data_IF_847753635777
#
_entry.id   IF_847753635777
#
_cell.length_a   1.000
_cell.length_b   1.000
_cell.length_c   1.000
_cell.angle_alpha   90.00
_cell.angle_beta   90.00
_cell.angle_gamma   90.00
#
_symmetry.space_group_name_H-M   'P 1'
#
loop_
_entity.id
_entity.type
_entity.pdbx_description
1 polymer ?
#
# COMPACT_ATOMS: atom_id res chain seq x y z
N UNK A 1 7.45 12.33 19.28
CA UNK A 1 7.41 12.34 17.48
C UNK A 1 7.72 13.67 16.89
N UNK A 2 8.66 14.09 16.26
CA UNK A 2 8.99 15.54 15.43
C UNK A 2 8.29 15.18 14.32
N UNK A 3 7.45 15.79 13.45
CA UNK A 3 6.88 15.70 12.06
C UNK A 3 6.76 17.02 11.49
N UNK A 4 6.86 17.28 10.11
CA UNK A 4 6.75 18.18 9.29
C UNK A 4 5.93 18.36 9.03
N UNK A 5 4.55 19.62 8.62
CA UNK A 5 3.75 20.60 7.91
C UNK A 5 4.29 21.68 7.17
N UNK A 6 3.38 21.63 6.07
CA UNK A 6 3.86 22.74 4.95
C UNK A 6 2.73 23.57 5.74
N UNK A 7 3.89 25.18 5.99
CA UNK A 7 3.31 26.07 6.50
C UNK A 7 3.48 27.22 5.38
N UNK A 8 2.37 28.30 5.54
CA UNK A 8 2.60 29.60 4.52
C UNK A 8 3.84 30.55 5.15
N UNK A 9 4.89 30.89 4.31
CA UNK A 9 5.50 31.54 4.40
C UNK A 9 5.36 33.53 4.02
N UNK A 10 5.27 34.04 4.59
CA UNK A 10 4.76 36.28 4.35
C UNK A 10 5.54 36.24 3.78
N UNK A 11 6.61 36.11 3.19
CA UNK A 11 7.75 36.24 2.25
C UNK A 11 7.15 35.76 0.95
N UNK A 12 6.65 34.98 0.54
CA UNK A 12 6.14 34.01 -0.92
C UNK A 12 5.66 34.88 -1.78
N UNK A 13 5.67 35.17 -3.32
CA UNK A 13 4.42 36.00 -4.25
C UNK A 13 3.28 34.66 -3.69
N UNK A 14 3.32 33.79 -3.64
CA UNK A 14 2.11 33.18 -3.47
C UNK A 14 1.35 33.19 -2.54
N UNK A 15 1.24 34.09 -1.45
CA UNK A 15 0.91 34.54 0.10
C UNK A 15 0.20 36.07 0.11
N UNK A 16 1.19 36.73 -0.55
CA UNK A 16 0.57 37.80 -0.77
C UNK A 16 0.06 38.24 -1.74
N UNK A 17 -1.74 38.28 -1.51
CA UNK A 17 -2.92 38.04 -2.75
C UNK A 17 -2.61 39.09 -3.76
N UNK A 18 -2.33 40.32 -3.14
CA UNK A 18 -2.25 41.35 -4.28
C UNK A 18 -0.96 41.58 -4.58
N UNK A 19 0.07 40.60 -5.26
CA UNK A 19 1.04 40.71 -5.61
C UNK A 19 1.41 39.64 -6.49
N UNK A 20 0.55 38.37 -6.01
CA UNK A 20 1.25 37.16 -6.51
C UNK A 20 0.55 37.08 -8.18
N UNK A 21 1.48 37.15 -8.59
CA UNK A 21 1.78 36.45 -10.10
C UNK A 21 1.23 35.51 -10.74
N UNK A 22 1.39 34.61 -9.54
CA UNK A 22 0.72 33.12 -10.47
C UNK A 22 0.36 32.46 -8.45
N UNK A 23 -0.38 31.46 -8.14
CA UNK A 23 -0.84 31.19 -7.22
C UNK A 23 -0.54 29.42 -7.34
N UNK A 24 0.48 28.79 -8.50
CA UNK A 24 0.39 27.71 -8.51
C UNK A 24 1.98 27.42 -8.22
N UNK A 25 2.31 26.75 -6.74
CA UNK A 25 3.52 26.94 -6.45
C UNK A 25 3.65 25.39 -5.88
N UNK A 26 2.81 24.60 -5.45
CA UNK A 26 2.55 23.57 -4.59
C UNK A 26 1.48 22.53 -5.35
N UNK A 27 1.80 21.74 -6.32
CA UNK A 27 0.55 21.11 -6.41
C UNK A 27 1.04 19.80 -7.38
N UNK A 28 0.61 19.15 -7.54
CA UNK A 28 1.00 17.80 -8.54
C UNK A 28 0.47 17.24 -9.72
N UNK A 29 1.01 18.58 -10.51
CA UNK A 29 1.17 18.43 -12.43
C UNK A 29 1.66 17.62 -12.23
N UNK A 30 2.98 17.04 -11.99
CA UNK A 30 3.76 16.41 -12.89
C UNK A 30 3.35 15.21 -12.68
N UNK A 31 2.84 14.58 -11.23
CA UNK A 31 1.94 13.71 -11.31
C UNK A 31 0.60 13.42 -12.14
N UNK A 32 0.18 14.08 -12.22
CA UNK A 32 -1.16 14.07 -13.31
C UNK A 32 -0.75 14.33 -14.58
N UNK A 33 0.65 14.69 -15.21
CA UNK A 33 0.98 14.47 -16.17
C UNK A 33 1.14 12.76 -16.37
N UNK A 34 2.30 12.26 -15.80
CA UNK A 34 2.80 10.92 -15.31
C UNK A 34 1.50 10.23 -15.82
N UNK A 35 0.31 10.76 -14.54
CA UNK A 35 -1.04 9.44 -14.68
C UNK A 35 -1.47 9.88 -16.13
N UNK A 36 -1.91 11.20 -16.92
CA UNK A 36 -2.24 10.87 -18.44
C UNK A 36 -1.37 10.23 -19.08
N UNK A 37 -0.13 10.21 -19.51
CA UNK A 37 0.85 9.39 -20.09
C UNK A 37 0.40 7.71 -19.45
N UNK A 38 0.46 7.48 -18.62
CA UNK A 38 0.49 5.76 -18.23
C UNK A 38 -1.04 5.54 -18.56
N UNK A 39 -2.48 6.20 -18.10
CA UNK A 39 -3.06 5.53 -18.92
C UNK A 39 -3.29 5.78 -20.08
N UNK A 40 -2.77 6.88 -20.86
CA UNK A 40 -3.18 6.49 -22.35
C UNK A 40 -2.18 5.36 -23.07
N UNK A 41 -0.96 4.51 -21.86
CA UNK A 41 -0.51 3.54 -22.74
C UNK A 41 -1.12 2.30 -22.53
N UNK A 42 -1.80 2.54 -21.11
CA UNK A 42 -2.43 0.92 -20.50
C UNK A 42 -3.20 1.13 -21.72
N UNK A 43 -4.51 2.10 -22.12
CA UNK A 43 -5.47 2.05 -22.84
C UNK A 43 -6.40 1.45 -21.78
N UNK A 44 -7.86 1.22 -22.30
CA UNK A 44 -8.75 0.63 -21.43
C UNK A 44 -8.72 -1.05 -20.65
N UNK A 45 -8.22 -1.67 -21.64
CA UNK A 45 -8.05 -3.18 -21.92
C UNK A 45 -7.14 -3.01 -20.69
N UNK A 46 -5.24 -2.36 -20.78
CA UNK A 46 -4.44 -2.59 -19.77
C UNK A 46 -4.90 -2.39 -17.99
N UNK A 47 -5.68 -1.13 -18.17
CA UNK A 47 -6.27 -0.74 -17.33
C UNK A 47 -7.00 -1.83 -16.25
N UNK A 48 -7.49 -2.39 -17.02
CA UNK A 48 -8.86 -3.39 -16.93
C UNK A 48 -8.03 -4.50 -16.48
N UNK A 49 -7.02 -5.27 -16.83
CA UNK A 49 -6.33 -6.07 -16.76
C UNK A 49 -5.08 -5.86 -15.41
N UNK A 50 -4.88 -4.35 -15.26
CA UNK A 50 -4.01 -4.26 -13.77
C UNK A 50 -5.49 -4.54 -12.55
N UNK A 51 -6.50 -3.59 -12.77
CA UNK A 51 -7.29 -4.13 -11.62
C UNK A 51 -7.90 -5.63 -11.00
N UNK A 52 -7.95 -6.38 -12.24
CA UNK A 52 -8.69 -7.55 -12.22
C UNK A 52 -7.50 -8.40 -11.95
N UNK A 53 -6.24 -8.75 -12.37
CA UNK A 53 -4.98 -8.83 -11.59
C UNK A 53 -4.32 -8.70 -10.37
N UNK A 54 -5.14 -7.41 -10.07
CA UNK A 54 -4.70 -6.99 -8.56
C UNK A 54 -5.61 -7.73 -7.54
N UNK A 55 -7.30 -8.04 -7.73
CA UNK A 55 -8.11 -8.33 -7.07
C UNK A 55 -7.60 -9.55 -7.26
N UNK A 56 -7.33 -10.67 -8.54
CA UNK A 56 -7.32 -12.23 -8.09
C UNK A 56 -5.97 -12.13 -7.44
N UNK A 57 -4.96 -11.34 -7.47
CA UNK A 57 -3.63 -12.20 -6.32
C UNK A 57 -3.83 -11.57 -5.04
N UNK A 58 -4.82 -10.68 -4.45
CA UNK A 58 -4.78 -10.19 -3.03
C UNK A 58 -6.17 -11.13 -2.72
N UNK A 59 -7.27 -11.71 -3.46
CA UNK A 59 -7.30 -12.91 -3.04
C UNK A 59 -6.92 -14.37 -3.19
N UNK A 60 -5.89 -14.60 -4.26
CA UNK A 60 -5.05 -15.83 -3.97
C UNK A 60 -4.42 -15.57 -2.33
N UNK A 61 -3.70 -14.85 -2.30
CA UNK A 61 -2.89 -14.33 -0.62
C UNK A 61 -4.24 -14.51 0.12
N UNK A 62 -5.44 -14.17 0.17
CA UNK A 62 -6.04 -14.32 1.35
C UNK A 62 -6.73 -15.22 1.27
N UNK A 63 -6.90 -16.27 0.31
CA UNK A 63 -7.25 -17.74 0.42
C UNK A 63 -6.41 -18.78 1.06
N UNK A 64 -5.12 -18.24 1.14
CA UNK A 64 -3.86 -18.77 1.23
C UNK A 64 -3.81 -18.30 2.60
N UNK A 65 -3.64 -17.19 3.21
CA UNK A 65 -3.54 -17.13 4.57
C UNK A 65 -4.60 -17.61 5.25
N UNK A 66 -5.82 -17.84 5.20
CA UNK A 66 -6.94 -18.37 5.57
C UNK A 66 -7.07 -19.85 5.85
N UNK A 67 -6.31 -20.42 4.77
CA UNK A 67 -6.17 -21.78 4.73
C UNK A 67 -4.81 -22.15 5.76
N UNK A 68 -3.96 -21.15 6.01
CA UNK A 68 -2.93 -21.44 6.95
C UNK A 68 -3.55 -20.93 8.79
N UNK A 69 -4.82 -20.70 8.76
CA UNK A 69 -5.20 -20.41 10.41
C UNK A 69 -5.04 -18.61 10.41
N UNK A 70 -5.12 -18.31 9.47
CA UNK A 70 -5.10 -16.78 9.64
C UNK A 70 -6.47 -15.83 9.45
N UNK A 71 -6.44 -14.99 10.19
CA UNK A 71 -8.03 -13.80 10.27
C UNK A 71 -8.05 -12.90 9.29
N UNK A 72 -8.91 -12.78 8.45
CA UNK A 72 -9.20 -11.35 7.89
C UNK A 72 -10.30 -10.79 8.24
N UNK A 73 -10.62 -9.91 9.15
CA UNK A 73 -11.70 -9.61 9.19
C UNK A 73 -12.62 -8.63 8.47
N UNK A 74 -12.01 -8.04 7.15
CA UNK A 74 -12.30 -7.36 6.01
C UNK A 74 -12.54 -7.89 4.62
N UNK A 75 -12.38 -9.23 5.03
CA UNK A 75 -12.60 -10.21 3.68
C UNK A 75 -13.48 -9.85 2.49
N UNK A 76 -14.94 -9.59 2.82
CA UNK A 76 -15.86 -9.66 2.01
C UNK A 76 -15.79 -8.09 1.03
N UNK A 77 -15.01 -7.33 1.91
CA UNK A 77 -15.39 -6.02 1.33
C UNK A 77 -13.92 -4.79 0.75
N UNK A 78 -12.71 -5.96 0.98
CA UNK A 78 -11.47 -5.85 -0.01
C UNK A 78 -11.14 -6.04 -0.85
N UNK A 79 -11.06 -5.21 -1.60
CA UNK A 79 -10.23 -5.43 -3.00
C UNK A 79 -9.00 -5.53 -3.47
N UNK A 80 -8.32 -5.00 -2.88
CA UNK A 80 -6.97 -5.08 -3.15
C UNK A 80 -5.82 -5.16 -1.74
N UNK A 81 -6.05 -4.63 -0.61
CA UNK A 81 -6.23 -3.79 0.35
C UNK A 81 -7.24 -5.06 1.35
N UNK A 82 -5.87 -5.34 2.85
CA UNK A 82 -7.06 -6.17 3.70
C UNK A 82 -6.36 -6.04 5.16
N UNK A 83 -6.72 -6.11 6.26
CA UNK A 83 -6.48 -6.58 7.43
C UNK A 83 -6.14 -8.13 7.66
N UNK A 84 -4.78 -8.03 8.26
CA UNK A 84 -4.68 -9.11 8.67
C UNK A 84 -3.99 -9.42 9.92
N UNK A 85 -5.08 -10.38 10.63
CA UNK A 85 -4.53 -10.27 12.33
C UNK A 85 -3.04 -11.23 12.02
N UNK A 86 -2.43 -10.97 13.05
CA UNK A 86 -1.18 -11.99 13.27
C UNK A 86 -1.41 -12.46 14.75
N UNK A 87 -0.58 -13.54 15.04
CA UNK A 87 -0.82 -14.26 15.99
C UNK A 87 0.67 -13.60 17.11
N UNK A 88 1.22 -12.89 16.58
CA UNK A 88 2.47 -12.04 17.48
C UNK A 88 2.01 -10.39 17.83
N UNK A 89 2.76 -9.44 18.03
CA UNK A 89 2.44 -8.01 18.04
C UNK A 89 2.86 -7.48 16.26
N UNK A 90 1.80 -7.53 15.88
CA UNK A 90 2.42 -6.29 14.87
C UNK A 90 3.36 -5.58 13.94
N UNK A 91 4.07 -4.84 15.48
CA UNK A 91 5.03 -4.59 15.14
C UNK A 91 6.26 -5.15 15.20
N UNK A 92 6.30 -6.65 15.64
CA UNK A 92 7.47 -7.00 15.64
C UNK A 92 7.35 -7.95 14.68
N UNK A 93 6.14 -8.40 13.62
CA UNK A 93 5.99 -8.90 12.18
C UNK A 93 6.67 -8.18 11.44
N UNK A 94 6.42 -7.10 11.16
CA UNK A 94 6.59 -6.08 10.38
C UNK A 94 8.18 -6.02 10.40
N UNK A 95 8.97 -5.77 12.00
CA UNK A 95 10.58 -5.29 11.82
C UNK A 95 11.05 -7.09 11.30
N UNK A 96 10.47 -7.89 11.67
CA UNK A 96 11.16 -9.06 11.30
C UNK A 96 11.26 -9.91 9.95
N UNK A 97 9.74 -9.30 9.29
CA UNK A 97 9.63 -9.42 8.01
C UNK A 97 10.42 -8.69 7.16
N UNK A 98 10.58 -7.67 7.69
CA UNK A 98 11.73 -6.47 7.29
C UNK A 98 12.95 -6.81 6.90
N UNK A 99 13.45 -8.01 7.67
CA UNK A 99 14.87 -8.47 7.97
C UNK A 99 14.72 -9.67 6.89
N UNK A 100 13.62 -10.22 6.84
CA UNK A 100 13.19 -11.30 5.51
C UNK A 100 13.44 -10.65 4.29
N UNK A 101 13.48 -8.80 3.49
CA UNK A 101 13.23 -8.21 2.41
C UNK A 101 11.89 -8.09 2.07
N UNK A 102 10.82 -8.52 3.38
CA UNK A 102 9.43 -8.35 2.93
C UNK A 102 9.25 -7.01 3.44
N UNK A 103 8.19 -5.86 2.45
CA UNK A 103 7.11 -4.81 3.11
C UNK A 103 6.23 -4.90 3.20
N UNK A 104 5.96 -6.10 4.96
CA UNK A 104 4.89 -6.37 5.25
C UNK A 104 3.60 -6.49 5.32
N UNK A 105 3.56 -4.85 5.48
CA UNK A 105 2.54 -3.83 5.33
C UNK A 105 2.65 -2.82 6.18
N UNK A 106 1.36 -2.38 6.67
CA UNK A 106 1.27 -1.26 7.07
C UNK A 106 1.01 -1.45 8.93
N UNK A 107 1.68 -1.15 9.44
CA UNK A 107 0.96 -1.22 11.32
C UNK A 107 -0.36 -0.45 11.30
N UNK A 108 -1.47 -1.14 12.29
CA UNK A 108 -2.70 -0.58 12.11
C UNK A 108 -3.05 -0.79 13.33
N UNK A 109 -3.02 -1.86 14.30
CA UNK A 109 -3.30 -1.98 15.14
C UNK A 109 -2.03 -3.07 15.90
N UNK A 110 -2.25 -3.22 17.86
CA UNK A 110 -0.97 -4.46 18.03
C UNK A 110 -1.27 -5.69 17.33
N UNK A 111 -2.49 -5.98 16.90
CA UNK A 111 -2.74 -7.57 16.08
C UNK A 111 -2.90 -7.53 14.42
N UNK A 112 -3.22 -6.20 13.94
CA UNK A 112 -3.11 -6.18 12.80
C UNK A 112 -2.64 -5.49 11.80
N UNK A 113 -2.46 -6.14 10.94
CA UNK A 113 -1.45 -4.91 9.55
C UNK A 113 -2.36 -5.36 8.32
N UNK A 114 -2.43 -3.44 7.62
CA UNK A 114 -2.79 -3.39 6.66
C UNK A 114 -2.22 -4.04 5.54
N UNK A 115 -2.36 -5.01 4.67
CA UNK A 115 -1.36 -5.80 3.74
C UNK A 115 -2.27 -5.87 2.37
N UNK A 116 -1.29 -4.89 1.55
CA UNK A 116 -1.25 -4.65 0.05
C UNK A 116 -1.18 -5.50 -1.16
N UNK A 117 -1.75 -5.76 -1.87
CA UNK A 117 -1.54 -7.06 -2.85
C UNK A 117 -1.86 -6.21 -4.49
N UNK A 118 -0.75 -6.12 -5.47
CA UNK A 118 -0.89 -5.65 -6.73
C UNK A 118 -0.73 -6.38 -7.86
N UNK A 119 -0.97 -6.22 -8.99
CA UNK A 119 -0.59 -6.83 -10.24
C UNK A 119 1.13 -6.94 -10.67
N UNK A 120 1.82 -6.43 -9.94
CA UNK A 120 3.49 -6.55 -9.81
C UNK A 120 3.50 -7.65 -9.23
N UNK A 121 2.98 -8.21 -8.42
CA UNK A 121 3.14 -9.45 -7.59
C UNK A 121 3.26 -10.63 -8.29
N UNK A 122 4.03 -11.44 -8.39
CA UNK A 122 4.22 -13.09 -8.66
C UNK A 122 3.68 -14.08 -7.43
N UNK A 123 3.46 -15.23 -8.04
CA UNK A 123 2.66 -16.30 -6.85
C UNK A 123 3.51 -16.38 -6.39
N UNK A 124 4.62 -16.98 -6.63
CA UNK A 124 5.98 -17.27 -5.95
C UNK A 124 6.03 -16.15 -5.10
N UNK A 125 6.32 -15.18 -5.15
CA UNK A 125 6.27 -13.86 -4.00
C UNK A 125 4.98 -13.51 -2.97
N UNK A 126 4.00 -13.84 -3.24
CA UNK A 126 3.29 -14.56 -2.54
C UNK A 126 3.27 -15.33 -1.79
N UNK A 127 3.48 -16.78 -2.17
CA UNK A 127 3.66 -17.60 -1.18
C UNK A 127 5.00 -17.43 -0.52
N UNK A 128 6.11 -16.73 -0.74
CA UNK A 128 7.18 -16.59 0.37
C UNK A 128 6.99 -16.08 1.44
N UNK A 129 6.04 -15.03 1.09
CA UNK A 129 5.67 -14.11 1.98
C UNK A 129 4.43 -14.91 2.82
N UNK A 130 4.42 -15.53 2.72
CA UNK A 130 3.25 -16.56 3.20
C UNK A 130 3.99 -17.54 4.58
N UNK A 131 4.91 -17.98 3.79
CA UNK A 131 6.17 -18.55 4.09
C UNK A 131 6.71 -17.89 5.53
N UNK A 132 7.19 -16.46 5.23
CA UNK A 132 8.37 -16.06 5.84
C UNK A 132 7.13 -15.36 6.84
N UNK A 133 5.61 -15.10 6.97
CA UNK A 133 5.08 -14.69 7.74
C UNK A 133 4.88 -15.83 8.69
N UNK A 134 4.50 -17.32 8.34
CA UNK A 134 4.42 -18.42 9.39
C UNK A 134 5.41 -18.66 10.13
N UNK A 135 6.83 -18.49 9.94
CA UNK A 135 7.72 -18.48 10.66
C UNK A 135 7.97 -17.59 11.85
N UNK A 136 7.77 -16.78 11.53
CA UNK A 136 7.97 -15.62 12.48
C UNK A 136 6.69 -15.76 13.19
N UNK A 137 5.33 -16.39 13.02
CA UNK A 137 4.14 -16.37 13.84
C UNK A 137 4.27 -17.69 14.97
N UNK A 138 5.20 -18.78 14.58
CA UNK A 138 5.31 -20.27 14.85
C UNK A 138 6.79 -19.89 15.36
N UNK A 139 7.82 -19.66 15.35
CA UNK A 139 8.69 -19.60 15.79
C UNK A 139 8.42 -18.72 17.67
#
# INVERSE_FOLDING_TARGET
>A
NKSYVMTLRAREQDIRREKASSNICTNQTLNAIGSAIHLSWLGPEGLYDMGYHSIQKANYMKKSLIKNGYVIPNDDSSLREFLLEVKTNASEVINKMGDKGFLAGIYYDENHVLVAVTEKRKKTEIDDYIQALQEIDNG
#
